data_IF_074436853572
#
_entry.id   IF_074436853572
#
_cell.length_a   1.000
_cell.length_b   1.000
_cell.length_c   1.000
_cell.angle_alpha   90.00
_cell.angle_beta   90.00
_cell.angle_gamma   90.00
#
_symmetry.space_group_name_H-M   'P 1'
#
loop_
_entity.id
_entity.type
_entity.pdbx_description
1 polymer ?
#
# COMPACT_ATOMS: atom_id res chain seq x y z
N UNK A 1 -32.30 -9.72 83.70
CA UNK A 1 -32.60 -8.64 84.44
C UNK A 1 -32.63 -7.17 83.75
N UNK A 2 -33.59 -6.56 83.75
CA UNK A 2 -33.25 -5.22 83.05
C UNK A 2 -32.51 -4.23 83.67
N UNK A 3 -31.07 -4.12 83.27
CA UNK A 3 -30.76 -2.98 84.05
C UNK A 3 -31.10 -1.79 84.32
N UNK A 4 -30.40 -1.17 85.31
CA UNK A 4 -30.85 -0.03 85.78
C UNK A 4 -30.87 1.62 84.98
N UNK A 5 -31.85 2.31 85.52
CA UNK A 5 -32.11 3.51 83.92
C UNK A 5 -30.84 4.46 83.76
N UNK A 6 -30.36 4.70 84.88
CA UNK A 6 -29.25 5.12 85.48
C UNK A 6 -27.71 4.64 84.23
N UNK A 7 -27.99 2.92 84.04
CA UNK A 7 -27.09 2.41 83.08
C UNK A 7 -27.17 2.68 81.60
N UNK A 8 -28.17 2.86 81.38
CA UNK A 8 -28.87 2.74 79.86
C UNK A 8 -28.54 4.56 79.29
N UNK A 9 -28.37 5.59 80.32
CA UNK A 9 -28.42 6.69 79.89
C UNK A 9 -26.48 7.08 79.58
N UNK A 10 -25.81 6.28 80.57
CA UNK A 10 -24.51 6.50 80.34
C UNK A 10 -24.01 5.78 78.93
N UNK A 11 -24.94 4.58 78.85
CA UNK A 11 -24.44 3.93 77.44
C UNK A 11 -24.97 4.27 76.46
N UNK A 12 -25.77 5.60 76.70
CA UNK A 12 -26.19 6.07 75.16
C UNK A 12 -25.41 7.23 75.48
N UNK A 13 -25.24 8.04 75.90
CA UNK A 13 -24.27 9.17 76.09
C UNK A 13 -23.19 8.55 75.11
N UNK A 14 -22.18 7.26 75.78
CA UNK A 14 -20.96 6.65 74.92
C UNK A 14 -20.75 6.78 73.59
N UNK A 15 -22.40 6.22 73.30
CA UNK A 15 -22.55 5.63 71.90
C UNK A 15 -22.82 7.27 70.87
N UNK A 16 -23.15 7.74 71.99
CA UNK A 16 -23.17 9.41 70.91
C UNK A 16 -22.29 9.96 70.52
N UNK A 17 -21.34 10.25 71.59
CA UNK A 17 -20.06 10.41 71.81
C UNK A 17 -19.07 9.82 70.81
N UNK A 18 -18.91 8.36 70.80
CA UNK A 18 -18.34 7.84 69.94
C UNK A 18 -18.60 8.16 68.48
N UNK A 19 -20.01 7.66 68.18
CA UNK A 19 -20.93 8.42 66.72
C UNK A 19 -19.99 9.86 66.27
N UNK A 20 -20.31 10.63 66.99
CA UNK A 20 -19.79 12.14 66.82
C UNK A 20 -18.33 11.99 66.76
N UNK A 21 -17.47 10.82 67.19
CA UNK A 21 -15.74 11.09 66.94
C UNK A 21 -15.58 10.57 65.62
N UNK A 22 -15.96 9.59 65.29
CA UNK A 22 -16.30 8.62 63.95
C UNK A 22 -16.68 9.64 62.78
N UNK A 23 -18.04 10.97 63.32
CA UNK A 23 -18.63 11.56 61.67
C UNK A 23 -16.75 12.19 61.74
N UNK A 24 -16.26 12.90 62.92
CA UNK A 24 -15.31 14.19 63.23
C UNK A 24 -14.38 13.20 61.99
N UNK A 25 -13.74 12.41 62.70
CA UNK A 25 -12.78 11.71 62.40
C UNK A 25 -13.18 10.96 60.79
N UNK A 26 -14.02 11.23 59.93
CA UNK A 26 -14.59 10.85 58.58
C UNK A 26 -14.34 12.01 57.66
N UNK A 27 -15.00 13.29 58.40
CA UNK A 27 -14.90 14.15 57.62
C UNK A 27 -13.90 15.13 57.71
N UNK A 28 -12.81 14.67 58.90
CA UNK A 28 -11.13 15.24 58.73
C UNK A 28 -10.53 14.51 57.71
N UNK A 29 -10.55 13.20 57.45
CA UNK A 29 -9.85 12.53 56.49
C UNK A 29 -10.49 12.95 55.35
N UNK A 30 -11.76 12.98 54.97
CA UNK A 30 -12.00 13.47 53.55
C UNK A 30 -11.63 15.13 53.14
N UNK A 31 -11.93 15.91 54.25
CA UNK A 31 -11.02 17.29 53.88
C UNK A 31 -9.81 17.37 53.58
N UNK A 32 -8.83 16.43 54.30
CA UNK A 32 -7.20 16.33 54.22
C UNK A 32 -7.35 15.49 52.52
N UNK A 33 -7.97 14.32 52.58
CA UNK A 33 -8.04 13.95 50.78
C UNK A 33 -8.39 15.13 49.82
N UNK A 34 -9.52 15.94 50.05
CA UNK A 34 -9.64 16.75 49.44
C UNK A 34 -8.95 17.88 48.83
N UNK A 35 -8.01 18.44 50.23
CA UNK A 35 -6.85 19.31 50.27
C UNK A 35 -5.55 18.38 49.17
N UNK A 36 -5.43 17.29 49.50
CA UNK A 36 -4.17 16.95 48.89
C UNK A 36 -4.60 16.48 47.51
N UNK A 37 -5.99 16.41 46.97
CA UNK A 37 -6.17 15.84 45.77
C UNK A 37 -6.44 18.00 45.18
N UNK A 38 -6.37 18.74 45.55
CA UNK A 38 -6.37 20.74 45.07
C UNK A 38 -4.73 20.66 44.70
N UNK A 39 -4.01 20.26 45.37
CA UNK A 39 -2.55 20.36 45.62
C UNK A 39 -2.35 19.45 44.28
N UNK A 40 -2.37 18.40 44.13
CA UNK A 40 -2.24 17.66 42.93
C UNK A 40 -2.66 17.92 41.56
N UNK A 41 -3.91 18.55 41.58
CA UNK A 41 -4.15 19.50 40.68
C UNK A 41 -3.98 20.94 40.25
N UNK A 42 -2.78 21.19 40.96
CA UNK A 42 -2.22 22.65 40.65
C UNK A 42 -0.88 21.97 40.56
N UNK A 43 0.28 21.28 41.02
CA UNK A 43 1.29 20.67 40.35
C UNK A 43 0.73 20.21 38.62
N UNK A 44 0.15 19.17 38.99
CA UNK A 44 -0.48 19.16 37.49
C UNK A 44 -0.97 20.01 36.34
N UNK A 45 -1.43 20.64 36.84
CA UNK A 45 -1.65 22.18 36.15
C UNK A 45 -0.46 23.17 35.55
N UNK A 46 0.64 22.84 36.36
CA UNK A 46 2.26 24.05 36.37
C UNK A 46 2.89 22.64 35.68
N UNK A 47 3.03 21.48 35.67
CA UNK A 47 3.25 20.54 34.85
C UNK A 47 2.85 21.06 33.27
N UNK A 48 1.79 20.74 32.89
CA UNK A 48 1.19 21.05 31.40
C UNK A 48 1.87 22.56 31.17
N UNK A 49 1.20 23.48 31.84
CA UNK A 49 1.88 25.40 31.56
C UNK A 49 3.51 25.41 31.57
N UNK A 50 4.13 24.30 32.11
CA UNK A 50 5.76 24.24 31.85
C UNK A 50 6.13 23.37 30.86
N UNK A 51 5.12 22.68 29.90
CA UNK A 51 5.35 21.77 28.48
C UNK A 51 5.89 20.76 28.99
N UNK A 52 5.78 20.51 30.44
CA UNK A 52 5.78 18.91 30.71
C UNK A 52 5.08 17.67 30.95
N UNK A 53 4.45 17.12 29.67
CA UNK A 53 3.36 16.55 29.14
C UNK A 53 3.64 14.54 29.11
N UNK A 54 4.43 14.90 28.49
CA UNK A 54 4.75 13.24 27.92
C UNK A 54 6.18 13.18 28.35
N UNK A 55 6.62 11.99 29.00
CA UNK A 55 8.22 11.79 28.75
C UNK A 55 8.83 10.39 29.87
N UNK A 56 9.60 10.16 30.04
CA UNK A 56 10.00 9.13 31.20
C UNK A 56 10.94 9.85 32.08
N UNK A 57 10.78 10.82 32.18
CA UNK A 57 11.48 11.93 33.35
C UNK A 57 10.19 12.22 34.47
N UNK A 58 10.26 11.49 35.15
CA UNK A 58 9.14 12.03 36.34
C UNK A 58 9.95 13.60 37.04
N UNK A 59 9.10 14.35 37.59
CA UNK A 59 7.74 14.56 37.03
C UNK A 59 7.19 14.76 35.42
N UNK A 60 5.92 14.35 35.25
CA UNK A 60 5.18 14.36 34.08
C UNK A 60 3.05 14.52 34.35
N UNK A 61 3.17 15.70 33.63
CA UNK A 61 1.43 15.58 33.43
C UNK A 61 0.30 14.62 33.55
N UNK A 62 1.17 13.74 32.32
CA UNK A 62 0.48 12.57 32.42
C UNK A 62 0.58 11.39 33.25
N UNK A 63 1.57 11.32 33.40
CA UNK A 63 1.67 10.31 34.77
C UNK A 63 1.16 10.77 36.34
N UNK A 64 0.83 12.16 35.87
CA UNK A 64 0.19 12.46 37.19
C UNK A 64 -0.76 12.25 37.12
N UNK A 65 -1.62 12.10 35.76
CA UNK A 65 -3.17 12.43 35.67
C UNK A 65 -3.83 11.23 35.59
N UNK A 66 -2.53 10.12 34.98
CA UNK A 66 -2.99 8.45 35.28
C UNK A 66 -3.26 8.19 36.38
N UNK A 67 -2.35 8.64 37.62
CA UNK A 67 -2.45 8.24 39.23
C UNK A 67 -3.72 9.07 39.39
N UNK A 68 -4.40 9.98 39.18
CA UNK A 68 -6.16 10.41 39.50
C UNK A 68 -7.08 9.28 38.41
N UNK A 69 -6.75 8.60 37.74
CA UNK A 69 -7.98 7.73 37.15
C UNK A 69 -9.11 6.82 37.92
N UNK A 70 -9.24 7.44 38.86
CA UNK A 70 -10.50 6.81 39.87
C UNK A 70 -11.70 8.08 40.28
N UNK A 71 -10.83 9.23 39.70
CA UNK A 71 -12.12 10.53 40.52
C UNK A 71 -12.31 11.24 39.26
N UNK A 72 -13.19 11.25 38.45
CA UNK A 72 -13.78 11.53 37.44
C UNK A 72 -14.72 12.72 37.56
N UNK A 73 -14.03 13.91 38.53
CA UNK A 73 -14.71 15.00 38.56
C UNK A 73 -14.37 16.19 37.45
N UNK A 74 -15.06 17.04 37.08
CA UNK A 74 -14.78 17.94 36.82
C UNK A 74 -14.00 18.75 36.20
N UNK A 75 -13.50 19.23 37.48
CA UNK A 75 -11.75 19.32 37.05
C UNK A 75 -11.04 18.91 36.47
N UNK A 76 -10.72 17.13 36.64
CA UNK A 76 -9.89 16.61 36.11
C UNK A 76 -10.03 16.21 34.69
N UNK A 77 -11.12 16.13 34.79
CA UNK A 77 -11.93 16.47 33.17
C UNK A 77 -10.99 17.58 32.43
N UNK A 78 -11.05 18.60 33.10
CA UNK A 78 -10.64 20.29 32.49
C UNK A 78 -9.24 19.79 32.53
N UNK A 79 -8.95 19.00 33.39
CA UNK A 79 -7.08 18.63 33.42
C UNK A 79 -6.14 17.94 32.30
N UNK A 80 -7.28 16.84 31.93
CA UNK A 80 -7.14 16.29 30.86
C UNK A 80 -7.32 16.81 29.36
N UNK A 81 -8.30 17.71 29.44
CA UNK A 81 -8.13 18.08 28.21
C UNK A 81 -7.09 19.18 27.69
N UNK A 82 -6.89 20.27 28.66
CA UNK A 82 -5.83 20.54 28.64
C UNK A 82 -4.38 20.10 28.78
N UNK A 83 -4.07 18.69 28.88
CA UNK A 83 -2.81 17.98 28.69
C UNK A 83 -3.23 17.61 26.62
N UNK A 84 -4.59 17.06 26.67
CA UNK A 84 -4.36 16.67 25.29
C UNK A 84 -4.26 18.25 24.22
N UNK A 85 -5.08 19.13 24.52
CA UNK A 85 -5.28 20.27 23.28
C UNK A 85 -3.65 20.34 23.08
N UNK A 86 -2.25 21.00 24.01
CA UNK A 86 -1.07 20.86 23.42
C UNK A 86 -0.33 19.73 22.88
N UNK A 87 -0.89 18.70 23.04
CA UNK A 87 -0.21 17.05 22.59
C UNK A 87 -0.98 17.44 20.72
N UNK A 88 -2.05 17.93 20.96
CA UNK A 88 -3.03 17.79 19.08
C UNK A 88 -2.17 18.88 18.72
N UNK A 89 -2.17 19.94 19.40
CA UNK A 89 -0.91 21.69 18.54
C UNK A 89 -0.10 21.31 17.37
N UNK A 90 0.53 19.97 18.33
CA UNK A 90 1.83 19.22 18.08
C UNK A 90 1.20 18.62 16.62
N UNK A 91 0.58 18.09 16.01
CA UNK A 91 0.08 17.24 15.16
C UNK A 91 -0.26 18.20 13.90
N UNK A 92 -1.11 18.71 14.42
CA UNK A 92 -1.52 19.81 13.47
C UNK A 92 -0.66 20.10 12.08
N UNK A 93 0.83 21.01 12.53
CA UNK A 93 1.25 21.54 11.34
C UNK A 93 1.35 20.75 10.07
N UNK A 94 2.20 19.33 11.11
CA UNK A 94 2.62 18.02 9.93
C UNK A 94 1.32 17.40 9.22
N UNK A 95 0.04 17.17 10.03
CA UNK A 95 -1.25 17.06 9.03
C UNK A 95 -1.66 17.87 8.17
N UNK A 96 -1.50 19.11 8.36
CA UNK A 96 -1.37 20.20 7.50
C UNK A 96 -1.02 19.94 6.36
N UNK A 97 0.19 19.77 6.51
CA UNK A 97 1.26 19.31 5.32
C UNK A 97 1.32 18.11 5.06
N UNK A 98 0.28 17.44 5.13
CA UNK A 98 0.96 15.79 5.20
C UNK A 98 2.08 14.88 5.29
N UNK A 99 2.96 15.74 5.94
CA UNK A 99 3.83 15.05 6.05
C UNK A 99 3.87 13.71 7.60
N UNK A 100 3.35 12.45 6.68
CA UNK A 100 3.28 11.48 7.49
C UNK A 100 4.41 10.75 8.55
N UNK A 101 5.80 11.22 7.81
CA UNK A 101 7.06 10.88 8.74
C UNK A 101 6.83 11.53 9.77
N UNK A 102 6.76 13.24 9.64
CA UNK A 102 7.05 13.82 10.71
C UNK A 102 6.02 13.65 11.94
N UNK A 103 4.51 13.07 11.20
CA UNK A 103 3.59 12.84 12.06
C UNK A 103 3.24 12.19 13.33
N UNK A 104 4.44 10.68 12.66
CA UNK A 104 4.71 9.51 13.60
C UNK A 104 4.74 10.12 14.93
N UNK A 105 5.70 10.00 15.20
CA UNK A 105 5.99 10.72 16.70
C UNK A 105 5.40 11.61 17.53
N UNK A 106 4.39 12.72 16.81
CA UNK A 106 3.69 13.28 17.45
C UNK A 106 2.35 12.27 17.94
N UNK A 107 2.07 11.88 16.82
CA UNK A 107 0.70 10.78 16.64
C UNK A 107 0.66 9.57 17.85
N UNK A 108 1.84 9.20 17.98
CA UNK A 108 2.19 8.13 19.23
C UNK A 108 1.69 8.79 20.49
N UNK A 109 2.55 10.20 20.68
CA UNK A 109 2.21 10.62 21.96
C UNK A 109 0.99 11.29 22.79
N UNK A 110 0.27 11.66 20.83
CA UNK A 110 -1.05 11.51 21.62
C UNK A 110 -2.15 10.43 22.07
N UNK A 111 -1.43 9.47 20.88
CA UNK A 111 -2.59 7.93 21.31
C UNK A 111 -2.24 7.52 22.36
N UNK A 112 -0.80 7.27 22.55
CA UNK A 112 -0.10 6.98 24.17
C UNK A 112 -0.94 8.01 25.20
N UNK A 113 -1.02 9.16 24.90
CA UNK A 113 -1.83 9.99 26.43
C UNK A 113 -3.42 9.46 26.37
N UNK A 114 -4.11 9.22 25.04
CA UNK A 114 -5.34 9.03 25.12
C UNK A 114 -5.63 7.53 25.50
N UNK A 115 -5.17 7.05 25.04
CA UNK A 115 -4.91 5.11 25.69
C UNK A 115 -4.87 5.55 27.18
N UNK A 116 -4.15 5.99 27.85
CA UNK A 116 -3.09 6.08 29.56
C UNK A 116 -4.75 6.97 30.58
N UNK A 117 -4.87 7.76 29.94
CA UNK A 117 -5.75 8.48 30.15
C UNK A 117 -7.53 7.92 30.34
N UNK A 118 -7.39 6.60 29.69
CA UNK A 118 -9.04 6.27 28.87
C UNK A 118 -9.79 7.11 28.36
N UNK A 119 -9.50 8.30 27.24
CA UNK A 119 -10.16 9.41 27.24
C UNK A 119 -11.00 8.69 25.49
N UNK A 120 -10.81 7.77 25.20
CA UNK A 120 -11.61 7.30 23.95
C UNK A 120 -12.85 7.69 23.57
N UNK A 121 -13.74 7.95 24.78
CA UNK A 121 -14.95 8.69 24.61
C UNK A 121 -15.32 9.61 25.03
N UNK A 122 -14.62 10.95 25.26
CA UNK A 122 -14.57 12.23 25.12
C UNK A 122 -14.82 13.07 23.33
N UNK A 123 -15.74 13.80 23.61
CA UNK A 123 -16.12 14.42 22.82
C UNK A 123 -15.13 15.14 21.93
N UNK A 124 -13.84 15.61 22.72
CA UNK A 124 -12.81 16.50 21.78
C UNK A 124 -11.98 15.26 21.45
N UNK A 125 -11.28 14.12 22.22
CA UNK A 125 -10.49 12.91 21.50
C UNK A 125 -11.48 12.67 20.14
N UNK A 126 -12.71 12.21 20.19
CA UNK A 126 -13.31 11.38 19.41
C UNK A 126 -13.19 12.71 17.82
N UNK A 127 -13.65 14.03 18.07
CA UNK A 127 -13.82 14.83 17.10
C UNK A 127 -12.35 14.97 16.50
N UNK A 128 -11.28 14.54 17.36
CA UNK A 128 -9.78 14.83 16.83
C UNK A 128 -9.43 13.71 15.83
N UNK A 129 -10.06 12.74 16.40
CA UNK A 129 -9.79 10.91 15.65
C UNK A 129 -10.90 11.46 14.30
N UNK A 130 -11.89 11.84 14.34
CA UNK A 130 -12.57 11.96 13.63
C UNK A 130 -12.05 12.82 12.30
N UNK A 131 -11.15 13.94 12.64
CA UNK A 131 -10.73 15.41 11.86
C UNK A 131 -9.52 14.36 11.33
N UNK A 132 -8.49 13.53 12.06
CA UNK A 132 -7.15 12.96 11.21
C UNK A 132 -8.16 11.87 10.76
N UNK A 133 -8.98 11.13 10.66
CA UNK A 133 -9.91 10.05 10.06
C UNK A 133 -9.89 10.57 8.59
N UNK A 134 -10.52 11.51 8.60
CA UNK A 134 -11.42 12.63 7.32
C UNK A 134 -10.12 13.23 6.82
N UNK A 135 -8.60 13.10 7.39
CA UNK A 135 -7.58 13.55 6.49
C UNK A 135 -6.73 12.76 6.08
N UNK A 136 -6.89 11.08 6.34
CA UNK A 136 -5.93 10.17 5.93
C UNK A 136 -6.58 9.62 4.80
N UNK A 137 -7.81 9.38 5.18
CA UNK A 137 -8.62 8.53 4.29
C UNK A 137 -8.59 9.18 2.91
N UNK A 138 -8.52 9.80 2.13
CA UNK A 138 -7.97 10.84 0.64
C UNK A 138 -6.55 9.81 0.28
N UNK A 139 -5.61 9.97 1.31
CA UNK A 139 -3.89 9.93 1.47
C UNK A 139 -4.32 8.42 0.69
N UNK A 140 -4.93 7.64 1.74
CA UNK A 140 -5.12 6.04 1.69
C UNK A 140 -5.98 5.77 0.28
N UNK A 141 -6.97 6.12 -0.07
CA UNK A 141 -7.68 5.91 -0.74
C UNK A 141 -6.30 6.32 -2.11
N UNK A 142 -5.48 7.24 -2.37
CA UNK A 142 -4.60 7.70 -3.49
C UNK A 142 -3.56 6.63 -3.86
N UNK A 143 -2.92 6.14 -2.52
CA UNK A 143 -2.06 5.44 -2.71
C UNK A 143 -2.48 3.81 -3.07
N UNK A 144 -3.75 3.61 -2.59
CA UNK A 144 -4.75 2.22 -3.41
C UNK A 144 -4.84 2.64 -4.78
N UNK A 145 -4.79 3.85 -5.20
CA UNK A 145 -5.53 3.80 -6.86
C UNK A 145 -4.54 4.27 -7.49
N UNK A 146 -2.98 4.24 -6.77
CA UNK A 146 -1.98 4.48 -7.42
C UNK A 146 -0.92 3.35 -7.44
N UNK A 147 -1.29 1.98 -6.52
CA UNK A 147 -0.24 1.10 -6.32
C UNK A 147 1.03 1.44 -5.35
N UNK A 148 0.86 2.74 -5.21
CA UNK A 148 1.94 3.67 -4.34
C UNK A 148 2.43 2.90 -3.36
N UNK A 149 3.23 1.96 -3.29
CA UNK A 149 3.79 1.15 -2.18
C UNK A 149 4.55 2.11 -1.12
N UNK A 150 5.29 3.31 -1.58
CA UNK A 150 6.14 4.08 -0.60
C UNK A 150 5.41 4.65 0.22
N UNK A 151 3.90 5.61 -0.22
CA UNK A 151 3.26 6.18 0.45
C UNK A 151 2.14 5.23 1.24
N UNK A 152 2.29 3.92 0.46
CA UNK A 152 0.98 3.34 1.54
C UNK A 152 2.13 3.17 3.15
N UNK A 153 3.55 2.24 2.65
CA UNK A 153 4.28 1.60 3.58
C UNK A 153 4.31 3.31 5.11
N UNK A 154 4.34 4.68 4.44
CA UNK A 154 4.33 5.64 5.03
C UNK A 154 3.62 5.82 6.05
N UNK A 155 2.33 5.70 5.31
CA UNK A 155 1.20 5.45 6.15
C UNK A 155 0.34 4.84 7.10
N UNK A 156 1.13 3.02 6.60
CA UNK A 156 1.10 2.18 7.41
C UNK A 156 2.03 2.23 8.76
N UNK A 157 3.07 3.13 8.69
CA UNK A 157 4.15 2.97 10.00
C UNK A 157 3.33 4.13 11.05
N UNK A 158 2.62 4.89 10.22
CA UNK A 158 1.80 5.78 11.06
C UNK A 158 0.50 5.29 11.81
N UNK A 159 0.15 4.42 10.84
CA UNK A 159 -1.42 4.04 11.95
C UNK A 159 -1.32 2.69 12.73
N UNK A 160 -0.04 1.75 12.68
CA UNK A 160 0.88 0.98 13.55
C UNK A 160 0.59 1.73 14.74
N UNK A 161 0.86 2.85 15.14
CA UNK A 161 1.13 3.75 16.04
C UNK A 161 0.16 4.22 16.47
N UNK A 162 -1.53 4.21 15.94
CA UNK A 162 -2.23 5.12 16.03
C UNK A 162 -3.64 3.61 16.90
N UNK A 163 -3.65 3.26 18.23
CA UNK A 163 -3.94 2.28 18.81
C UNK A 163 -5.05 2.98 19.54
N UNK A 164 -6.59 2.87 19.83
CA UNK A 164 -7.03 1.76 18.32
C UNK A 164 -7.40 1.99 17.43
N UNK A 165 -7.26 1.69 15.78
CA UNK A 165 -7.71 1.65 14.94
C UNK A 165 -8.53 1.97 14.60
N UNK A 166 -9.05 3.13 14.27
CA UNK A 166 -10.69 3.79 13.72
C UNK A 166 -11.30 2.78 12.81
N UNK A 167 -12.54 2.04 13.13
CA UNK A 167 -12.75 0.70 12.79
C UNK A 167 -13.06 1.06 11.21
N UNK A 168 -13.14 2.40 10.62
CA UNK A 168 -13.36 3.05 9.22
C UNK A 168 -12.20 3.37 8.17
N UNK A 169 -10.95 2.76 8.96
CA UNK A 169 -9.89 3.00 8.29
C UNK A 169 -9.36 1.25 8.43
N UNK A 170 -9.79 0.43 9.10
CA UNK A 170 -9.67 -0.98 9.09
C UNK A 170 -9.27 -2.16 7.85
N UNK A 171 -10.36 -1.56 7.04
CA UNK A 171 -10.57 -2.19 5.26
C UNK A 171 -9.17 -1.54 4.80
N UNK A 172 -9.48 -0.05 4.56
CA UNK A 172 -8.11 0.68 3.51
C UNK A 172 -6.55 0.25 4.72
N UNK A 173 -6.49 0.53 5.68
CA UNK A 173 -4.75 -0.48 5.98
C UNK A 173 -5.14 -1.68 5.70
N UNK A 174 -5.69 -3.15 6.12
CA UNK A 174 -5.68 -4.33 5.33
C UNK A 174 -5.65 -4.12 3.41
N UNK A 175 -6.49 -3.84 2.68
CA UNK A 175 -5.97 -3.48 1.30
C UNK A 175 -4.51 -2.54 0.95
N UNK A 176 -3.87 -1.61 1.94
CA UNK A 176 -2.91 -1.25 1.68
C UNK A 176 -1.49 -1.95 1.90
N UNK A 177 -1.65 -2.77 2.75
CA UNK A 177 -0.91 -3.63 2.72
C UNK A 177 -0.60 -4.96 1.64
N UNK A 178 -1.75 -4.79 1.24
CA UNK A 178 -1.75 -6.03 -0.16
C UNK A 178 -1.48 -5.67 -1.36
N UNK A 179 -1.01 -3.54 -1.31
CA UNK A 179 0.14 -3.51 -2.31
C UNK A 179 1.22 -3.84 -2.59
N UNK A 180 1.74 -4.56 -3.70
CA UNK A 180 2.30 -5.35 -4.05
C UNK A 180 4.13 -4.29 -4.13
N UNK A 181 5.20 -4.40 -3.53
CA UNK A 181 6.30 -3.83 -4.39
C UNK A 181 6.58 -4.07 -5.55
N UNK A 182 7.57 -3.96 -6.53
CA UNK A 182 7.87 -4.02 -7.68
C UNK A 182 8.74 -5.62 -7.03
N UNK A 183 8.20 -6.60 -8.42
CA UNK A 183 8.62 -7.20 -8.47
C UNK A 183 8.08 -8.84 -7.17
N UNK A 184 7.30 -8.17 -6.97
CA UNK A 184 6.48 -9.16 -5.89
C UNK A 184 5.57 -9.33 -6.74
N UNK A 185 4.33 -10.68 -5.99
CA UNK A 185 3.38 -11.14 -6.20
C UNK A 185 2.39 -10.04 -6.84
N UNK A 186 1.92 -10.10 -7.78
CA UNK A 186 0.25 -9.22 -7.71
C UNK A 186 -0.93 -10.67 -8.18
N UNK A 187 -1.50 -10.60 -7.06
CA UNK A 187 -2.79 -11.47 -6.94
C UNK A 187 -3.45 -11.61 -8.19
N UNK A 188 -3.96 -12.80 -8.91
CA UNK A 188 -4.79 -12.35 -10.27
C UNK A 188 -5.28 -14.12 -10.05
N UNK A 189 -6.76 -13.90 -9.88
CA UNK A 189 -7.49 -14.71 -9.06
C UNK A 189 -7.89 -15.86 -10.55
N UNK A 190 -7.83 -15.13 -11.99
CA UNK A 190 -8.20 -16.24 -13.05
C UNK A 190 -6.97 -16.24 -13.95
N UNK A 191 -5.99 -15.75 -13.76
CA UNK A 191 -4.86 -15.37 -14.02
C UNK A 191 -3.49 -16.60 -13.63
N UNK A 192 -2.05 -16.56 -14.88
CA UNK A 192 -1.06 -17.23 -14.02
C UNK A 192 -0.27 -16.07 -12.81
N UNK A 193 -0.08 -16.38 -11.94
CA UNK A 193 1.24 -15.43 -11.17
C UNK A 193 1.85 -15.06 -11.83
N UNK A 194 1.65 -13.27 -11.53
CA UNK A 194 2.26 -12.71 -11.92
C UNK A 194 2.85 -11.58 -10.85
N UNK A 195 4.10 -11.10 -11.14
CA UNK A 195 4.97 -9.81 -10.89
C UNK A 195 4.76 -8.37 -11.06
N UNK A 196 4.34 -7.37 -10.29
CA UNK A 196 4.67 -6.17 -10.28
C UNK A 196 5.34 -5.54 -11.04
N UNK A 197 5.51 -5.10 -12.15
CA UNK A 197 7.01 -4.30 -12.74
C UNK A 197 6.95 -2.63 -12.73
N UNK A 198 5.42 -2.78 -13.12
CA UNK A 198 5.45 -1.20 -12.93
C UNK A 198 3.98 -0.61 -12.36
N UNK A 199 3.78 0.10 -11.62
CA UNK A 199 3.08 0.86 -10.75
C UNK A 199 1.97 1.32 -11.34
N UNK A 200 0.64 1.76 -11.70
CA UNK A 200 -0.37 2.30 -12.56
C UNK A 200 0.09 4.14 -11.98
N UNK A 201 0.26 4.97 -13.10
CA UNK A 201 0.49 6.39 -13.14
C UNK A 201 -0.86 6.83 -13.59
N UNK A 202 -1.29 8.20 -13.05
CA UNK A 202 -2.34 8.79 -13.48
C UNK A 202 -2.46 8.55 -15.16
N UNK A 203 -1.81 8.96 -15.85
CA UNK A 203 -1.90 8.70 -17.85
C UNK A 203 -1.06 7.85 -18.40
N UNK A 204 -0.79 6.34 -17.14
CA UNK A 204 -0.09 5.27 -17.95
C UNK A 204 -0.41 4.01 -17.24
N UNK A 205 -1.18 2.79 -17.56
CA UNK A 205 -1.39 1.89 -17.13
C UNK A 205 -0.35 1.12 -16.60
N UNK A 206 -0.53 0.27 -15.30
CA UNK A 206 0.79 -0.31 -14.49
C UNK A 206 1.03 -1.53 -15.44
N UNK A 207 1.81 -2.07 -14.94
CA UNK A 207 2.44 -3.34 -16.37
C UNK A 207 2.94 -4.59 -14.71
N UNK A 208 2.11 -5.95 -15.63
CA UNK A 208 2.64 -6.61 -14.04
C UNK A 208 2.90 -7.70 -15.42
N UNK A 209 3.69 -8.71 -14.98
CA UNK A 209 4.49 -10.06 -15.56
C UNK A 209 4.43 -11.36 -15.65
N UNK A 210 4.10 -12.16 -16.31
CA UNK A 210 3.87 -13.83 -15.52
C UNK A 210 4.79 -13.91 -14.96
N UNK A 211 5.11 -14.57 -13.76
CA UNK A 211 6.38 -14.69 -12.85
C UNK A 211 7.06 -15.82 -13.32
N UNK A 212 6.41 -16.37 -14.34
CA UNK A 212 7.38 -17.44 -15.38
C UNK A 212 6.85 -17.91 -16.29
N UNK A 213 7.92 -18.83 -17.32
CA UNK A 213 7.39 -19.01 -18.58
C UNK A 213 6.18 -19.77 -18.04
N UNK A 214 5.11 -19.94 -19.45
CA UNK A 214 3.80 -20.65 -19.51
C UNK A 214 4.18 -22.35 -19.52
N UNK A 215 3.27 -22.53 -18.78
CA UNK A 215 3.21 -23.84 -18.06
C UNK A 215 2.26 -24.85 -18.43
N UNK A 216 2.83 -26.19 -18.86
CA UNK A 216 1.96 -27.01 -20.00
C UNK A 216 0.50 -27.24 -19.38
N UNK A 217 0.49 -27.19 -17.97
CA UNK A 217 -1.34 -27.20 -17.38
C UNK A 217 -1.81 -25.77 -18.46
N UNK A 218 -1.74 -24.82 -17.93
CA UNK A 218 -2.47 -23.70 -18.05
C UNK A 218 -2.07 -23.53 -19.86
N UNK A 219 -1.43 -23.94 -20.64
CA UNK A 219 -1.64 -24.03 -21.58
C UNK A 219 -2.47 -25.45 -22.45
N UNK A 220 -2.67 -26.58 -21.54
CA UNK A 220 -3.81 -27.34 -21.98
C UNK A 220 -5.19 -26.78 -21.65
N UNK A 221 -5.26 -26.09 -20.81
CA UNK A 221 -6.72 -24.95 -20.83
C UNK A 221 -6.80 -24.16 -21.72
N UNK A 222 -5.84 -23.35 -22.34
CA UNK A 222 -6.11 -22.68 -23.80
C UNK A 222 -6.68 -23.68 -24.95
N UNK A 223 -6.03 -24.92 -24.75
CA UNK A 223 -6.33 -25.81 -26.02
C UNK A 223 -7.48 -26.66 -26.18
N UNK A 224 -7.87 -26.52 -24.88
CA UNK A 224 -9.21 -27.57 -24.69
C UNK A 224 -10.50 -26.28 -25.22
N UNK A 225 -10.33 -24.91 -24.26
CA UNK A 225 -11.36 -23.78 -24.42
C UNK A 225 -11.64 -23.47 -26.03
N UNK A 226 -10.10 -23.89 -26.79
CA UNK A 226 -10.30 -23.57 -27.86
C UNK A 226 -10.44 -24.33 -29.21
N UNK A 227 -10.34 -25.62 -28.89
CA UNK A 227 -10.59 -26.61 -29.57
C UNK A 227 -9.30 -26.85 -30.59
N UNK A 228 -8.32 -26.53 -29.87
CA UNK A 228 -6.90 -26.99 -30.55
C UNK A 228 -6.48 -28.16 -30.06
N UNK A 229 -5.33 -28.87 -31.29
CA UNK A 229 -4.99 -29.72 -30.95
C UNK A 229 -3.28 -29.54 -30.76
N UNK A 230 -2.73 -30.21 -29.37
CA UNK A 230 -1.44 -30.15 -28.98
C UNK A 230 -0.60 -30.15 -30.30
N UNK A 231 0.44 -29.57 -29.96
CA UNK A 231 1.29 -30.50 -31.41
C UNK A 231 2.01 -30.84 -30.25
N UNK A 232 2.93 -32.34 -30.46
CA UNK A 232 4.39 -32.80 -30.00
C UNK A 232 5.89 -32.21 -30.06
N UNK A 233 6.02 -31.81 -29.11
CA UNK A 233 6.94 -31.04 -28.99
C UNK A 233 7.92 -31.00 -27.48
N UNK A 234 9.59 -31.40 -27.50
CA UNK A 234 10.32 -31.36 -26.56
C UNK A 234 10.73 -30.21 -26.37
N UNK A 235 10.00 -29.65 -25.11
CA UNK A 235 10.66 -28.12 -24.42
C UNK A 235 12.07 -28.90 -23.81
N UNK A 236 13.00 -27.73 -23.80
CA UNK A 236 14.11 -27.61 -23.27
C UNK A 236 13.89 -27.66 -21.55
N UNK A 237 12.89 -27.84 -21.03
CA UNK A 237 12.78 -27.45 -19.97
C UNK A 237 10.98 -28.11 -19.96
N UNK A 238 11.06 -29.51 -19.08
CA UNK A 238 9.82 -29.99 -18.93
C UNK A 238 8.71 -29.37 -18.11
N UNK A 239 8.86 -28.54 -16.98
CA UNK A 239 7.98 -27.59 -16.58
C UNK A 239 7.68 -26.04 -17.39
N UNK A 240 8.10 -25.77 -18.60
CA UNK A 240 7.95 -25.00 -19.58
C UNK A 240 7.32 -25.65 -21.22
N UNK A 241 6.05 -24.73 -21.48
CA UNK A 241 5.76 -25.61 -22.80
C UNK A 241 6.18 -24.63 -23.46
N UNK A 242 7.22 -24.98 -24.48
CA UNK A 242 7.78 -24.61 -25.67
C UNK A 242 7.23 -25.11 -26.81
N UNK A 243 8.04 -24.95 -28.28
CA UNK A 243 7.53 -24.46 -29.46
C UNK A 243 6.14 -24.00 -29.69
N UNK A 244 5.90 -22.46 -28.94
CA UNK A 244 4.59 -21.84 -28.94
C UNK A 244 5.21 -20.77 -30.57
N UNK A 245 3.98 -20.80 -31.28
CA UNK A 245 4.50 -19.69 -32.36
C UNK A 245 3.82 -18.77 -31.75
N UNK A 246 4.45 -17.61 -32.37
CA UNK A 246 4.46 -16.18 -32.60
C UNK A 246 2.53 -15.66 -32.74
N UNK A 247 1.84 -16.80 -33.06
CA UNK A 247 0.75 -16.66 -33.63
C UNK A 247 -0.26 -16.86 -32.29
N UNK A 248 0.14 -18.21 -32.32
CA UNK A 248 -0.32 -18.96 -30.82
C UNK A 248 -0.33 -17.95 -29.62
N UNK A 249 0.92 -17.12 -29.36
CA UNK A 249 1.03 -16.79 -28.07
C UNK A 249 0.46 -15.38 -27.99
N UNK A 250 -0.01 -14.79 -29.07
CA UNK A 250 -1.10 -13.37 -29.46
C UNK A 250 -2.38 -14.40 -28.98
N UNK A 251 -2.80 -15.25 -29.13
CA UNK A 251 -4.12 -15.99 -29.58
C UNK A 251 -4.18 -16.22 -28.29
N UNK A 252 -3.34 -16.35 -27.36
CA UNK A 252 -3.13 -16.53 -25.89
C UNK A 252 -3.63 -15.75 -24.83
N UNK A 253 -2.95 -14.75 -25.14
CA UNK A 253 -3.25 -13.48 -24.84
C UNK A 253 -4.24 -12.99 -24.63
N UNK A 254 -5.32 -13.13 -26.28
CA UNK A 254 -6.35 -12.74 -26.02
C UNK A 254 -7.59 -13.56 -25.55
N UNK A 255 -7.45 -15.30 -25.49
CA UNK A 255 -8.23 -15.89 -24.58
C UNK A 255 -8.04 -15.43 -23.27
N UNK A 256 -6.23 -15.55 -22.57
CA UNK A 256 -6.92 -15.07 -20.79
C UNK A 256 -7.07 -13.61 -20.95
N UNK A 257 -7.36 -12.51 -21.84
CA UNK A 257 -7.62 -11.36 -21.84
C UNK A 257 -9.42 -11.41 -21.79
N UNK A 258 -9.85 -12.35 -22.19
CA UNK A 258 -11.41 -12.66 -22.45
C UNK A 258 -11.63 -13.68 -21.17
N UNK A 259 -11.14 -14.23 -20.99
CA UNK A 259 -11.08 -14.98 -19.31
C UNK A 259 -11.56 -14.59 -18.00
N UNK A 260 -10.66 -13.37 -17.97
CA UNK A 260 -9.96 -12.57 -17.10
C UNK A 260 -10.96 -11.30 -17.13
N UNK A 261 -11.50 -10.45 -18.04
CA UNK A 261 -11.60 -9.37 -18.75
C UNK A 261 -10.30 -8.56 -17.98
N UNK A 262 -9.18 -8.76 -18.04
CA UNK A 262 -7.89 -8.18 -17.94
C UNK A 262 -7.55 -7.81 -19.29
N UNK A 263 -6.35 -6.94 -19.25
CA UNK A 263 -6.05 -7.12 -20.79
C UNK A 263 -4.52 -7.52 -20.65
N UNK A 264 -4.51 -8.54 -21.30
CA UNK A 264 -3.23 -9.14 -21.52
C UNK A 264 -2.72 -9.59 -22.95
N UNK A 265 -1.18 -9.31 -22.73
CA UNK A 265 -0.49 -8.93 -24.31
C UNK A 265 0.94 -9.65 -24.15
N UNK A 266 1.71 -9.81 -25.31
CA UNK A 266 3.06 -9.76 -25.35
C UNK A 266 3.91 -8.85 -24.88
N UNK A 267 4.79 -8.74 -24.05
CA UNK A 267 5.82 -7.66 -23.58
C UNK A 267 6.38 -7.40 -24.79
N UNK A 268 6.78 -5.82 -24.97
CA UNK A 268 7.64 -4.96 -25.71
C UNK A 268 9.51 -5.50 -24.77
N UNK A 269 10.40 -5.65 -26.30
CA UNK A 269 11.97 -5.74 -25.94
C UNK A 269 12.15 -4.96 -24.72
N UNK A 270 11.60 -3.93 -24.39
CA UNK A 270 12.14 -2.80 -23.24
C UNK A 270 11.48 -3.09 -22.01
N UNK A 271 10.25 -3.55 -22.08
CA UNK A 271 9.41 -3.84 -21.11
C UNK A 271 9.78 -5.79 -20.25
N UNK A 272 10.42 -6.53 -21.53
CA UNK A 272 10.33 -7.91 -21.29
C UNK A 272 12.26 -7.88 -20.19
N UNK A 273 13.00 -6.94 -20.60
CA UNK A 273 14.34 -6.39 -20.72
C UNK A 273 14.29 -6.11 -19.10
N UNK A 274 13.28 -5.15 -18.77
CA UNK A 274 13.45 -4.64 -17.01
C UNK A 274 12.67 -6.02 -16.58
N UNK A 275 11.65 -6.34 -16.78
CA UNK A 275 10.84 -7.88 -16.01
C UNK A 275 12.03 -8.73 -15.79
N UNK A 276 13.46 -8.87 -16.66
CA UNK A 276 13.93 -10.21 -17.04
C UNK A 276 14.92 -10.97 -15.64
N UNK A 277 14.95 -9.60 -14.51
CA UNK A 277 15.17 -10.34 -13.38
C UNK A 277 14.58 -10.72 -12.03
N UNK A 278 13.12 -10.63 -12.23
CA UNK A 278 11.96 -10.94 -11.67
C UNK A 278 11.45 -12.26 -11.79
N UNK A 279 11.44 -12.15 -13.65
CA UNK A 279 11.08 -13.81 -13.89
C UNK A 279 12.01 -14.76 -13.50
N UNK A 280 11.18 -15.82 -13.48
CA UNK A 280 11.69 -17.31 -12.96
C UNK A 280 12.49 -18.21 -14.09
N UNK A 281 13.68 -18.30 -13.66
CA UNK A 281 14.59 -18.24 -14.57
C UNK A 281 14.38 -19.72 -15.08
N UNK A 282 14.93 -19.39 -16.68
CA UNK A 282 14.37 -20.96 -17.70
C UNK A 282 15.44 -21.43 -19.05
N UNK A 283 15.84 -22.20 -19.12
CA UNK A 283 16.77 -22.44 -21.06
C UNK A 283 15.95 -22.10 -21.78
N UNK A 284 14.43 -21.18 -22.05
CA UNK A 284 13.69 -21.21 -23.15
C UNK A 284 13.59 -19.76 -23.31
N UNK A 285 12.91 -19.84 -24.43
CA UNK A 285 12.82 -17.78 -25.25
C UNK A 285 11.48 -17.36 -24.98
N UNK A 286 11.17 -16.42 -24.50
CA UNK A 286 9.97 -15.68 -24.26
C UNK A 286 9.76 -14.91 -25.96
N UNK A 287 9.00 -14.94 -26.39
CA UNK A 287 8.40 -14.23 -27.49
C UNK A 287 8.29 -12.52 -26.89
N UNK A 288 8.41 -11.58 -27.93
CA UNK A 288 8.19 -10.05 -27.83
C UNK A 288 7.37 -9.92 -28.77
N UNK A 289 6.68 -9.06 -28.51
CA UNK A 289 5.83 -8.01 -29.12
C UNK A 289 6.69 -7.36 -30.08
N UNK A 290 7.81 -6.94 -30.25
CA UNK A 290 8.75 -6.13 -30.94
C UNK A 290 9.50 -7.21 -32.03
N UNK A 291 9.35 -6.40 -33.14
CA UNK A 291 10.41 -6.76 -33.93
C UNK A 291 11.97 -6.57 -34.79
N UNK A 292 12.70 -7.23 -35.37
CA UNK A 292 14.29 -6.62 -35.64
C UNK A 292 13.71 -5.77 -36.69
N UNK A 293 13.70 -4.29 -36.22
CA UNK A 293 13.83 -3.56 -37.62
C UNK A 293 15.15 -3.03 -38.24
N UNK A 294 14.76 -4.05 -39.62
CA UNK A 294 16.29 -3.83 -40.39
C UNK A 294 15.90 -2.61 -41.72
N UNK A 295 16.75 -2.07 -42.16
CA UNK A 295 16.72 -0.87 -42.96
C UNK A 295 17.22 -1.52 -44.51
N UNK A 296 16.05 -1.91 -45.29
CA UNK A 296 16.89 -2.48 -46.49
C UNK A 296 16.61 -1.73 -47.50
N UNK A 297 18.17 -1.33 -48.29
CA UNK A 297 18.51 -0.19 -49.22
C UNK A 297 17.96 -1.04 -50.40
N UNK A 298 17.68 -0.56 -51.03
CA UNK A 298 16.74 -1.61 -52.67
C UNK A 298 17.54 -0.07 -53.32
N UNK A 299 18.74 -0.52 -54.21
CA UNK A 299 19.81 0.58 -55.18
C UNK A 299 18.52 0.45 -56.36
N UNK A 300 18.67 1.38 -57.18
CA UNK A 300 18.28 1.57 -58.11
C UNK A 300 18.60 0.53 -59.41
N UNK A 301 17.69 0.17 -60.13
CA UNK A 301 18.25 -0.86 -61.32
C UNK A 301 19.10 -0.19 -62.59
N UNK A 302 19.71 -0.79 -63.04
CA UNK A 302 20.59 -0.16 -64.01
C UNK A 302 20.09 1.00 -64.88
N UNK A 303 18.90 0.49 -65.50
CA UNK A 303 18.48 1.52 -66.11
C UNK A 303 17.64 2.44 -65.52
N UNK A 304 16.57 2.46 -63.77
CA UNK A 304 16.62 3.86 -63.19
C UNK A 304 17.99 4.60 -62.38
N UNK A 305 19.29 4.29 -62.70
CA UNK A 305 20.38 4.62 -62.67
C UNK A 305 20.53 5.21 -63.71
N UNK A 306 20.79 4.67 -64.94
CA UNK A 306 21.16 5.84 -66.08
C UNK A 306 20.05 7.08 -67.05
N UNK A 307 18.60 6.71 -66.61
CA UNK A 307 17.59 7.34 -66.59
C UNK A 307 17.60 8.87 -65.51
N UNK A 308 18.21 8.46 -64.35
CA UNK A 308 18.40 8.79 -63.54
C UNK A 308 19.54 10.41 -63.78
N UNK A 309 20.49 9.93 -64.47
CA UNK A 309 21.65 10.53 -64.82
C UNK A 309 21.12 11.60 -65.70
N UNK A 310 20.24 10.90 -66.88
CA UNK A 310 19.91 11.71 -67.72
C UNK A 310 19.29 12.79 -67.23
N UNK A 311 18.40 12.98 -66.25
CA UNK A 311 17.42 13.70 -65.71
C UNK A 311 18.27 14.61 -65.09
N UNK A 312 19.14 14.10 -64.22
CA UNK A 312 20.15 15.01 -63.96
C UNK A 312 20.87 16.14 -64.31
N UNK A 313 21.25 16.08 -65.66
CA UNK A 313 22.03 16.57 -66.31
C UNK A 313 20.63 17.57 -66.93
N UNK A 314 19.55 17.46 -66.86
CA UNK A 314 18.23 18.11 -67.04
C UNK A 314 17.63 19.15 -65.87
N UNK A 315 18.30 18.92 -64.76
CA UNK A 315 18.19 19.87 -63.37
C UNK A 315 17.19 19.18 -63.01
N UNK A 316 16.50 17.74 -63.17
CA UNK A 316 16.07 16.51 -62.06
C UNK A 316 17.03 15.81 -60.92
N UNK A 317 16.27 15.75 -59.73
CA UNK A 317 16.61 14.47 -58.83
C UNK A 317 17.46 13.54 -59.96
N UNK A 318 17.97 13.05 -59.16
CA UNK A 318 18.81 11.78 -60.30
C UNK A 318 17.86 10.75 -59.00
N UNK A 319 17.72 9.22 -59.52
CA UNK A 319 17.34 7.72 -58.53
C UNK A 319 18.07 7.64 -57.56
N UNK A 320 17.10 7.99 -56.36
CA UNK A 320 17.45 7.95 -55.17
C UNK A 320 17.55 6.11 -54.71
N UNK A 321 18.10 5.27 -54.07
CA UNK A 321 18.35 4.39 -53.88
C UNK A 321 16.69 4.55 -52.38
N UNK A 322 15.97 3.73 -52.49
CA UNK A 322 14.75 3.32 -51.83
C UNK A 322 15.17 2.99 -50.28
N UNK A 323 14.58 3.41 -49.40
CA UNK A 323 15.13 2.67 -47.77
C UNK A 323 14.05 2.32 -47.12
N UNK A 324 13.71 0.91 -47.20
CA UNK A 324 12.62 0.71 -46.45
C UNK A 324 13.31 -0.05 -45.37
N UNK A 325 12.24 0.44 -43.82
CA UNK A 325 12.37 -0.47 -42.69
C UNK A 325 11.83 -1.39 -42.71
N UNK A 326 11.86 -2.53 -42.91
CA UNK A 326 10.91 -3.96 -43.08
C UNK A 326 11.20 -4.54 -41.36
N UNK A 327 10.48 -5.34 -40.82
CA UNK A 327 10.57 -6.60 -39.33
C UNK A 327 11.51 -7.39 -39.92
N UNK A 328 12.69 -7.77 -39.67
CA UNK A 328 13.55 -9.19 -39.96
C UNK A 328 13.21 -9.95 -38.72
N UNK A 329 12.05 -10.76 -38.21
CA UNK A 329 12.09 -11.28 -37.24
C UNK A 329 11.50 -10.76 -36.12
N UNK A 330 10.94 -11.56 -35.05
CA UNK A 330 10.42 -10.88 -34.15
C UNK A 330 11.28 -11.11 -32.83
N UNK A 331 11.81 -10.71 -31.79
CA UNK A 331 12.68 -11.08 -30.49
C UNK A 331 12.14 -11.87 -29.92
N UNK A 332 12.87 -12.50 -29.25
CA UNK A 332 13.16 -13.77 -28.20
C UNK A 332 13.85 -13.13 -27.19
N UNK A 333 13.00 -13.03 -25.91
CA UNK A 333 14.15 -12.81 -24.57
C UNK A 333 14.63 -14.20 -24.10
N UNK A 334 15.74 -14.47 -23.66
CA UNK A 334 16.56 -15.58 -22.89
C UNK A 334 16.15 -15.67 -22.12
N UNK A 335 15.73 -16.57 -21.04
CA UNK A 335 15.11 -16.54 -19.54
C UNK A 335 15.66 -17.01 -18.94
N UNK A 336 17.31 -17.11 -18.74
CA UNK A 336 18.04 -17.80 -17.96
C UNK A 336 18.71 -16.29 -16.97
N UNK A 337 17.99 -15.14 -16.80
CA UNK A 337 17.83 -13.90 -16.48
C UNK A 337 19.77 -13.36 -16.89
N UNK A 338 19.70 -13.51 -18.34
CA UNK A 338 20.74 -12.97 -18.94
C UNK A 338 20.21 -11.60 -19.67
N UNK A 339 19.01 -11.73 -19.95
CA UNK A 339 18.05 -10.61 -20.76
C UNK A 339 18.27 -11.05 -22.34
N UNK A 340 19.62 -12.04 -22.89
CA UNK A 340 20.03 -11.71 -24.31
C UNK A 340 18.37 -12.01 -25.28
N UNK A 341 18.61 -11.01 -26.21
CA UNK A 341 17.52 -11.25 -27.01
C UNK A 341 18.42 -11.95 -28.44
N UNK A 342 17.28 -12.70 -28.73
CA UNK A 342 17.60 -13.41 -30.58
C UNK A 342 16.69 -13.02 -31.14
N UNK A 343 16.58 -12.67 -32.54
CA UNK A 343 15.65 -12.09 -33.38
C UNK A 343 15.60 -13.79 -33.96
N UNK A 344 14.24 -14.47 -34.65
CA UNK A 344 13.93 -15.22 -34.84
C UNK A 344 12.33 -15.17 -36.36
N UNK A 345 12.25 -15.78 -37.39
CA UNK A 345 10.87 -16.13 -38.61
C UNK A 345 10.53 -16.91 -37.76
N UNK A 346 10.93 -18.10 -37.25
CA UNK A 346 10.13 -19.24 -37.02
C UNK A 346 10.27 -19.98 -35.77
N UNK A 347 9.25 -20.51 -35.20
CA UNK A 347 9.23 -21.00 -33.69
C UNK A 347 10.22 -22.22 -33.57
N UNK A 348 11.27 -21.89 -32.20
CA UNK A 348 11.90 -22.93 -32.04
C UNK A 348 11.19 -23.58 -30.50
N UNK A 349 12.41 -25.01 -31.21
CA UNK A 349 11.62 -25.95 -29.20
C UNK A 349 11.82 -25.12 -28.22
N UNK A 350 12.40 -24.32 -28.24
CA UNK A 350 12.85 -23.50 -26.93
C UNK A 350 11.74 -22.01 -26.90
N UNK A 351 11.20 -21.88 -27.92
CA UNK A 351 10.24 -20.50 -27.97
C UNK A 351 8.79 -20.97 -26.91
N UNK A 352 8.85 -19.99 -25.80
CA UNK A 352 7.45 -20.11 -25.11
C UNK A 352 6.85 -18.80 -24.95
N UNK A 353 5.90 -18.62 -24.10
CA UNK A 353 5.29 -16.93 -23.75
C UNK A 353 5.71 -16.87 -22.25
N UNK A 354 5.58 -15.07 -22.20
CA UNK A 354 5.47 -14.58 -20.97
C UNK A 354 4.73 -13.76 -21.10
N UNK A 355 3.25 -13.80 -20.69
CA UNK A 355 2.24 -12.95 -20.80
C UNK A 355 3.01 -11.18 -20.27
N UNK A 356 2.16 -10.12 -20.44
CA UNK A 356 2.13 -8.92 -19.59
C UNK A 356 0.86 -8.56 -19.71
N UNK A 357 0.56 -8.24 -18.33
CA UNK A 357 -1.21 -7.45 -18.35
C UNK A 357 -0.95 -6.51 -17.69
N UNK A 358 -1.97 -5.29 -18.54
CA UNK A 358 -2.35 -4.08 -17.89
C UNK A 358 -2.77 -4.06 -16.91
N UNK A 359 -2.37 -3.04 -15.62
CA UNK A 359 -3.26 -2.99 -15.05
C UNK A 359 -4.07 -1.31 -15.66
N UNK A 360 -5.46 -1.47 -15.19
CA UNK A 360 -5.85 0.02 -15.63
C UNK A 360 -5.49 1.22 -14.79
N UNK A 361 -5.39 2.18 -15.81
CA UNK A 361 -5.14 3.52 -14.65
C UNK A 361 -6.54 3.92 -13.72
N UNK A 362 -6.17 4.61 -13.17
CA UNK A 362 -7.97 4.63 -11.97
C UNK A 362 -9.28 5.41 -12.26
N UNK A 363 -8.65 6.50 -13.75
CA UNK A 363 -9.65 7.02 -14.42
C UNK A 363 -10.58 5.89 -15.49
N UNK A 364 -9.61 4.98 -15.63
CA UNK A 364 -10.13 4.02 -16.42
C UNK A 364 -11.05 2.34 -16.02
N UNK A 365 -11.34 2.83 -14.45
CA UNK A 365 -12.38 1.74 -13.40
C UNK A 365 -13.82 1.96 -14.25
N UNK A 366 -14.32 1.39 -14.62
CA UNK A 366 -15.98 1.63 -14.85
C UNK A 366 -16.13 1.37 -13.30
N UNK A 367 -16.89 2.31 -12.71
CA UNK A 367 -17.93 1.98 -12.07
C UNK A 367 -18.25 1.00 -11.57
N UNK A 368 -17.95 0.48 -10.90
CA UNK A 368 -18.30 -1.07 -10.40
C UNK A 368 -20.22 -0.94 -10.07
N UNK A 369 -21.38 -1.32 -10.84
CA UNK A 369 -22.80 -0.54 -10.55
C UNK A 369 -22.87 -1.31 -8.99
#
# INVERSE_FOLDING_TARGET
HPLPPAARRTRWLALVVAAILLIAGYAGIAYWREQARSEQRLMIAELIENGQLDGPAEPNALAALAALNGDLDESTQQLRDRLLEPLWDGLEPALMKRDWVALSTPLRRWSDAVTTLEAHSRGLVVAQREQLTQQLRPSMAQALQRFDRAGADALLILLDDWQPLPPQLSDLVTRLRQIPAMGEALPDDAGPPLLLIHPPESDRPGLAIMAAALDPQWYGRFLADTGKTERECASPDPKVRGCVSLGEARQLADWLSQQSGQRYRLPTREEITEAAGFIAPSPTLAWTDSCQQVTHTTRPNAAKRAWGGIKQVFGGQGAKPIVERRCDGNWLMQLDGSGQLVARNNPSPAATVVLLREIPTAGDRPERP
#
